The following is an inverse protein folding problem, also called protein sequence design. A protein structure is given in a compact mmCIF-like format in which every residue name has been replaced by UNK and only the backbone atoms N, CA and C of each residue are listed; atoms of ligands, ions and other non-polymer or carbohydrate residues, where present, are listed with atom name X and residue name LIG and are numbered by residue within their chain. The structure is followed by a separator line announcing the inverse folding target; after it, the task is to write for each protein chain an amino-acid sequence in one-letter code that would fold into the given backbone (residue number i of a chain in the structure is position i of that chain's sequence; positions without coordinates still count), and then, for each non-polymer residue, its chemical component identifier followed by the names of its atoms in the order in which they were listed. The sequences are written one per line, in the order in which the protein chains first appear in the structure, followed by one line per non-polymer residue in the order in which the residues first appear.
data_IF_747690629301
#
_entry.id   IF_747690629301
#
_cell.length_a   1.000
_cell.length_b   1.000
_cell.length_c   1.000
_cell.angle_alpha   90.00
_cell.angle_beta   90.00
_cell.angle_gamma   90.00
#
_symmetry.space_group_name_H-M   'P 1'
#
loop_
_entity.id
_entity.type
_entity.pdbx_description
1 polymer ?
#
# COMPACT_ATOMS: atom_id res chain seq x y z
N UNK A 1 -68.95 -45.64 15.39
CA UNK A 1 -68.14 -45.49 16.65
C UNK A 1 -66.63 -46.34 16.60
N UNK A 2 -65.88 -45.66 15.81
CA UNK A 2 -64.59 -46.40 15.26
C UNK A 2 -63.78 -46.90 16.54
N UNK A 3 -63.76 -47.79 17.29
CA UNK A 3 -62.68 -47.89 17.99
C UNK A 3 -60.97 -48.01 17.60
N UNK A 4 -60.37 -46.98 18.36
CA UNK A 4 -59.12 -47.08 17.83
C UNK A 4 -58.17 -48.24 18.73
N UNK A 5 -58.06 -49.29 18.26
CA UNK A 5 -57.22 -50.14 18.67
C UNK A 5 -55.72 -49.77 19.10
N UNK A 6 -55.84 -49.60 20.25
CA UNK A 6 -53.81 -49.34 21.05
C UNK A 6 -53.77 -50.68 21.08
N UNK A 7 -52.57 -50.99 19.60
CA UNK A 7 -51.93 -51.87 20.17
C UNK A 7 -50.77 -51.70 20.84
N UNK A 8 -50.32 -52.41 22.10
CA UNK A 8 -49.23 -52.04 22.62
C UNK A 8 -47.92 -52.31 21.76
N UNK A 9 -47.14 -51.62 22.55
CA UNK A 9 -45.83 -51.16 22.03
C UNK A 9 -45.49 -50.37 20.36
N UNK A 10 -46.74 -49.51 19.74
CA UNK A 10 -46.51 -48.72 19.14
C UNK A 10 -45.93 -47.08 19.13
N UNK A 11 -45.92 -46.90 20.28
CA UNK A 11 -45.93 -45.79 21.39
C UNK A 11 -44.35 -45.85 21.34
N UNK A 12 -43.56 -46.85 21.88
CA UNK A 12 -42.21 -47.14 21.86
C UNK A 12 -41.04 -47.20 20.25
N UNK A 13 -42.01 -48.06 19.68
CA UNK A 13 -41.39 -47.82 17.65
C UNK A 13 -41.47 -46.48 17.69
N UNK A 14 -42.76 -45.62 17.68
CA UNK A 14 -42.62 -43.95 17.05
C UNK A 14 -41.75 -43.17 17.77
N UNK A 15 -41.38 -43.47 19.04
CA UNK A 15 -40.62 -42.45 20.16
C UNK A 15 -38.97 -43.03 19.84
N UNK A 16 -38.77 -44.21 19.28
CA UNK A 16 -37.74 -44.08 18.88
C UNK A 16 -36.88 -43.62 17.10
N UNK A 17 -38.54 -43.68 16.79
CA UNK A 17 -38.49 -42.96 15.11
C UNK A 17 -38.02 -41.64 15.07
N UNK A 18 -38.66 -41.17 16.42
CA UNK A 18 -38.55 -39.36 16.25
C UNK A 18 -37.50 -39.49 16.78
N UNK A 19 -37.02 -39.77 17.62
CA UNK A 19 -35.73 -39.48 18.36
C UNK A 19 -34.50 -39.83 17.23
N UNK A 20 -34.98 -41.10 16.79
CA UNK A 20 -33.89 -41.30 15.16
C UNK A 20 -33.45 -40.08 14.53
N UNK A 21 -34.59 -39.60 14.18
CA UNK A 21 -35.04 -38.89 12.79
C UNK A 21 -34.76 -37.29 13.52
N UNK A 22 -34.42 -36.99 14.72
CA UNK A 22 -34.45 -36.06 15.09
C UNK A 22 -32.37 -35.99 15.42
N UNK A 23 -31.78 -37.07 15.58
CA UNK A 23 -30.53 -37.46 15.62
C UNK A 23 -30.15 -36.88 14.26
N UNK A 24 -30.45 -37.51 13.46
CA UNK A 24 -30.10 -37.33 11.78
C UNK A 24 -30.22 -35.68 11.72
N UNK A 25 -31.50 -35.59 11.82
CA UNK A 25 -31.84 -34.12 11.67
C UNK A 25 -30.29 -33.08 12.23
N UNK A 26 -30.37 -33.15 13.70
CA UNK A 26 -29.72 -32.71 14.14
C UNK A 26 -28.27 -32.42 13.60
N UNK A 27 -28.16 -33.96 13.43
CA UNK A 27 -26.63 -33.51 12.46
C UNK A 27 -25.98 -33.34 11.58
N UNK A 28 -27.32 -33.19 10.33
CA UNK A 28 -26.76 -32.49 9.34
C UNK A 28 -27.11 -31.36 9.39
N UNK A 29 -28.12 -30.61 10.28
CA UNK A 29 -28.10 -29.34 10.39
C UNK A 29 -26.95 -28.34 11.28
N UNK A 30 -26.19 -29.50 11.92
CA UNK A 30 -24.97 -29.15 12.37
C UNK A 30 -23.58 -29.05 11.17
N UNK A 31 -23.39 -29.76 10.74
CA UNK A 31 -22.74 -30.18 9.53
C UNK A 31 -22.69 -28.92 8.28
N UNK A 32 -24.31 -28.89 8.27
CA UNK A 32 -24.28 -27.54 7.05
C UNK A 32 -23.64 -26.02 8.09
N UNK A 33 -24.63 -25.91 9.30
CA UNK A 33 -23.99 -24.78 10.36
C UNK A 33 -22.26 -24.65 9.99
N UNK A 34 -21.50 -25.83 10.66
CA UNK A 34 -20.28 -25.71 10.63
C UNK A 34 -19.62 -25.54 9.25
N UNK A 35 -20.17 -25.96 7.94
CA UNK A 35 -19.86 -25.47 6.58
C UNK A 35 -20.36 -23.85 6.29
N UNK A 36 -21.21 -23.42 6.99
CA UNK A 36 -21.47 -21.99 6.81
C UNK A 36 -20.62 -21.30 7.46
N UNK A 37 -20.30 -21.72 8.59
CA UNK A 37 -19.51 -20.92 9.54
C UNK A 37 -17.95 -20.79 9.07
N UNK A 38 -17.51 -22.07 8.40
CA UNK A 38 -16.10 -21.87 7.53
C UNK A 38 -16.04 -21.33 6.19
N UNK A 39 -17.35 -21.29 5.53
CA UNK A 39 -17.33 -20.88 4.89
C UNK A 39 -17.05 -18.98 5.19
N UNK A 40 -18.13 -18.58 5.92
CA UNK A 40 -17.49 -17.16 6.73
C UNK A 40 -16.41 -16.85 6.94
N UNK A 41 -15.93 -17.75 7.39
CA UNK A 41 -14.64 -17.61 8.44
C UNK A 41 -13.42 -17.31 7.08
N UNK A 42 -13.35 -17.93 6.09
CA UNK A 42 -12.89 -17.96 4.97
C UNK A 42 -12.99 -16.89 4.36
N UNK A 43 -14.36 -16.31 4.12
CA UNK A 43 -14.76 -14.73 3.42
C UNK A 43 -14.61 -13.75 4.61
N UNK A 44 -14.49 -13.53 5.51
CA UNK A 44 -13.82 -12.90 6.35
C UNK A 44 -12.30 -12.36 6.49
N UNK A 45 -11.46 -13.46 6.04
CA UNK A 45 -10.31 -13.40 5.51
C UNK A 45 -9.98 -12.62 4.91
N UNK A 46 -10.43 -12.79 3.62
CA UNK A 46 -10.42 -12.54 2.36
C UNK A 46 -10.62 -10.98 2.08
N UNK A 47 -12.29 -10.71 3.01
CA UNK A 47 -12.21 -9.24 3.22
C UNK A 47 -11.22 -8.41 3.69
N UNK A 48 -10.98 -8.90 5.71
CA UNK A 48 -10.02 -8.56 6.05
C UNK A 48 -8.63 -8.20 5.28
N UNK A 49 -8.23 -9.37 4.66
CA UNK A 49 -7.10 -8.83 3.54
C UNK A 49 -6.87 -7.84 2.61
N UNK A 50 -8.32 -7.38 2.09
CA UNK A 50 -8.31 -6.51 0.92
C UNK A 50 -8.60 -5.47 1.88
N UNK A 51 -9.14 -5.37 2.08
CA UNK A 51 -9.31 -4.07 3.43
C UNK A 51 -8.06 -3.48 3.45
N UNK A 52 -7.17 -4.22 4.31
CA UNK A 52 -5.61 -4.28 4.80
C UNK A 52 -4.65 -3.60 3.12
N UNK A 53 -4.78 -4.43 2.41
CA UNK A 53 -4.48 -3.86 1.15
C UNK A 53 -4.94 -2.66 0.35
N UNK A 54 -6.38 -2.31 0.77
CA UNK A 54 -6.63 -0.84 0.73
C UNK A 54 -5.87 0.10 1.49
N UNK A 55 -5.89 -0.47 2.81
CA UNK A 55 -5.27 0.87 3.30
C UNK A 55 -3.79 1.11 3.17
N UNK A 56 -3.10 -0.07 3.31
CA UNK A 56 -1.54 0.10 2.72
C UNK A 56 -1.43 0.61 1.09
N UNK A 57 -1.81 0.77 0.81
CA UNK A 57 -2.05 1.01 -1.07
C UNK A 57 -2.20 2.52 -0.89
N UNK A 58 -2.93 3.05 0.16
CA UNK A 58 -3.42 4.46 0.31
C UNK A 58 -2.38 5.16 0.89
N UNK A 59 -1.84 4.31 2.52
CA UNK A 59 -0.68 4.81 3.13
C UNK A 59 0.84 5.24 1.77
N UNK A 60 0.91 4.20 1.53
CA UNK A 60 1.86 4.37 0.34
C UNK A 60 1.86 5.35 -0.96
N UNK A 61 1.04 5.75 -0.97
CA UNK A 61 0.18 6.72 -2.25
C UNK A 61 0.48 8.04 -1.40
N UNK A 62 -0.09 8.09 -0.07
CA UNK A 62 0.42 9.68 0.67
C UNK A 62 1.63 9.66 1.47
N UNK A 63 2.25 8.52 1.47
CA UNK A 63 3.67 8.59 2.09
C UNK A 63 4.53 8.95 0.80
N UNK A 64 4.66 8.55 -0.32
CA UNK A 64 5.51 9.51 -1.67
C UNK A 64 4.75 10.56 -2.15
N UNK A 65 3.40 10.92 -2.24
CA UNK A 65 3.16 12.22 -1.60
C UNK A 65 3.92 13.10 -0.64
N UNK A 66 3.97 13.16 0.70
CA UNK A 66 4.86 13.59 1.15
C UNK A 66 5.87 13.71 0.83
N UNK A 67 6.77 12.70 0.39
CA UNK A 67 7.90 12.89 -0.05
C UNK A 67 8.03 13.77 -0.92
N UNK A 68 7.22 13.17 -2.28
CA UNK A 68 7.71 14.56 -3.04
C UNK A 68 7.21 16.56 -3.15
N UNK A 69 6.51 16.45 -1.79
CA UNK A 69 6.30 17.79 -1.52
C UNK A 69 8.06 18.21 -0.65
N UNK A 70 8.57 17.00 0.47
CA UNK A 70 9.65 17.25 1.17
C UNK A 70 10.67 17.20 0.10
N UNK A 71 10.56 16.61 -1.02
CA UNK A 71 11.91 16.77 -2.31
C UNK A 71 11.72 17.74 -2.92
N UNK A 72 10.68 18.41 -3.13
CA UNK A 72 10.27 20.01 -4.02
C UNK A 72 10.59 21.08 -2.80
N UNK A 73 10.28 20.92 -1.64
CA UNK A 73 11.34 21.85 -0.74
C UNK A 73 12.80 22.03 -0.50
N UNK A 74 13.26 20.63 -0.26
CA UNK A 74 14.85 20.73 -0.45
C UNK A 74 15.60 20.87 -1.29
N UNK A 75 14.93 20.44 -2.68
CA UNK A 75 16.14 21.19 -4.05
C UNK A 75 16.35 22.37 -3.91
N UNK A 76 16.07 22.78 -3.87
CA UNK A 76 16.44 24.49 -3.61
C UNK A 76 17.27 24.81 -2.99
N UNK A 77 17.25 23.70 -1.60
CA UNK A 77 18.33 24.17 -0.64
C UNK A 77 19.56 23.26 -0.89
N UNK A 78 19.56 22.28 -1.31
CA UNK A 78 20.59 21.06 -1.94
C UNK A 78 21.40 22.00 -2.94
N UNK A 79 20.74 22.64 -3.98
CA UNK A 79 21.31 23.30 -5.36
C UNK A 79 22.23 24.41 -4.18
N UNK A 80 21.89 25.36 -3.26
CA UNK A 80 22.33 26.20 -2.83
C UNK A 80 23.85 25.99 -2.50
N UNK A 81 23.31 24.71 -1.45
CA UNK A 81 24.65 24.28 -0.92
C UNK A 81 25.73 23.27 -1.80
N UNK A 82 24.70 22.92 -2.85
CA UNK A 82 26.21 22.92 -4.25
C UNK A 82 26.93 23.94 -4.68
N UNK A 83 25.94 24.86 -5.09
CA UNK A 83 27.01 26.00 -5.26
C UNK A 83 28.19 26.10 -4.12
N UNK A 84 27.95 26.35 -2.96
CA UNK A 84 28.75 27.02 -1.84
C UNK A 84 30.10 25.81 -1.64
N UNK A 85 29.69 24.63 -1.81
CA UNK A 85 30.13 23.15 -2.08
C UNK A 85 31.77 23.31 -3.09
N UNK A 86 30.93 24.39 -4.58
CA UNK A 86 32.07 24.75 -5.62
C UNK A 86 33.17 26.05 -5.29
N UNK A 87 32.87 26.35 -4.29
CA UNK A 87 33.66 27.86 -3.57
C UNK A 87 34.69 27.57 -2.44
N UNK A 88 34.65 25.76 -1.81
CA UNK A 88 35.14 25.77 -0.60
C UNK A 88 36.28 25.30 -1.25
N UNK A 89 37.61 25.26 -0.83
CA UNK A 89 38.99 24.90 -0.90
C UNK A 89 38.95 23.32 -0.39
N UNK A 90 39.31 22.63 -1.54
CA UNK A 90 39.30 21.20 -1.26
C UNK A 90 40.95 21.22 0.06
N UNK A 91 41.26 21.91 0.04
CA UNK A 91 42.41 21.58 1.16
C UNK A 91 42.13 21.76 2.22
N UNK A 92 41.54 22.78 2.63
CA UNK A 92 40.44 23.17 3.79
C UNK A 92 39.15 22.24 3.98
N UNK A 93 40.55 20.89 4.96
CA UNK A 93 39.65 19.68 5.36
C UNK A 93 38.45 20.06 6.49
N UNK A 94 38.03 21.17 7.36
CA UNK A 94 37.45 21.87 8.55
C UNK A 94 35.92 22.00 7.36
N UNK A 95 36.47 22.93 6.54
CA UNK A 95 35.30 23.35 5.73
C UNK A 95 34.49 22.23 5.11
N UNK A 96 35.05 21.09 4.43
CA UNK A 96 34.71 20.00 3.94
C UNK A 96 33.83 18.97 5.19
N UNK A 97 34.64 19.26 5.73
CA UNK A 97 33.98 18.30 6.87
C UNK A 97 32.57 18.76 7.22
N UNK A 98 32.51 20.32 7.62
CA UNK A 98 31.09 20.96 8.18
C UNK A 98 30.00 20.95 7.50
N UNK A 99 30.66 20.62 5.95
CA UNK A 99 29.74 20.73 4.86
C UNK A 99 28.78 19.40 4.85
N UNK A 100 29.62 18.15 4.86
CA UNK A 100 29.11 16.80 4.92
C UNK A 100 28.46 16.82 6.10
N UNK A 101 28.46 17.42 7.10
CA UNK A 101 27.60 16.98 8.33
C UNK A 101 26.32 17.95 8.10
N UNK A 102 26.60 19.02 7.24
CA UNK A 102 25.21 20.14 6.54
C UNK A 102 24.38 19.14 5.86
N UNK A 103 24.96 18.18 4.94
CA UNK A 103 24.46 17.64 3.82
C UNK A 103 23.57 16.11 4.96
N UNK A 104 24.51 15.60 5.71
CA UNK A 104 23.92 14.55 6.09
C UNK A 104 22.67 14.98 7.45
N UNK A 105 23.01 16.08 8.10
CA UNK A 105 21.80 16.78 8.82
C UNK A 105 20.68 16.39 7.94
N UNK A 106 20.66 17.63 6.97
CA UNK A 106 19.55 17.88 6.10
C UNK A 106 18.98 16.65 5.25
N UNK A 107 19.89 15.38 4.87
CA UNK A 107 19.37 14.15 4.85
C UNK A 107 18.95 13.17 5.62
N UNK A 108 18.86 13.25 6.96
CA UNK A 108 18.79 12.08 8.03
C UNK A 108 17.29 12.57 7.85
N UNK A 109 17.03 14.07 8.39
CA UNK A 109 16.08 14.92 8.97
C UNK A 109 14.64 14.73 8.05
N UNK A 110 14.42 14.19 6.64
CA UNK A 110 13.77 14.10 6.17
C UNK A 110 13.78 12.80 4.96
N UNK A 111 14.95 12.30 4.68
CA UNK A 111 14.88 11.46 3.66
C UNK A 111 15.02 9.78 4.41
N UNK A 112 15.80 9.90 5.32
CA UNK A 112 15.64 8.57 5.97
C UNK A 112 14.35 7.98 6.63
N UNK A 113 13.36 8.73 7.55
CA UNK A 113 12.15 8.39 7.80
C UNK A 113 10.73 8.14 6.88
N UNK A 114 10.93 9.18 6.15
CA UNK A 114 10.38 8.79 4.74
C UNK A 114 10.48 7.44 3.81
N UNK A 115 11.68 7.24 3.53
CA UNK A 115 12.51 5.95 2.71
C UNK A 115 11.45 4.80 3.57
N UNK A 116 11.72 4.96 5.01
CA UNK A 116 11.68 3.89 5.77
C UNK A 116 10.35 3.75 5.60
N UNK A 117 9.05 4.80 5.99
CA UNK A 117 8.05 4.52 5.91
C UNK A 117 7.27 4.17 4.33
N UNK A 118 8.26 4.57 3.47
CA UNK A 118 7.56 4.39 2.03
C UNK A 118 8.19 2.76 1.53
N UNK A 119 9.09 2.37 2.38
CA UNK A 119 9.56 1.00 2.08
C UNK A 119 8.52 -0.05 2.83
N UNK A 120 8.07 0.25 3.95
CA UNK A 120 7.38 -0.64 5.07
C UNK A 120 6.07 -0.69 4.39
N UNK A 121 5.55 0.45 3.80
CA UNK A 121 4.27 0.02 2.74
C UNK A 121 3.87 -0.70 1.68
N UNK A 122 5.17 -0.03 1.01
CA UNK A 122 5.71 -0.98 -0.44
C UNK A 122 5.50 -2.75 0.17
N UNK A 123 6.49 -3.37 1.22
CA UNK A 123 6.29 -4.57 1.75
C UNK A 123 5.57 -4.86 2.10
N UNK A 124 4.47 -4.37 2.95
CA UNK A 124 3.37 -5.08 3.00
C UNK A 124 2.49 -5.24 2.20
N UNK A 125 2.13 -4.16 0.82
CA UNK A 125 1.47 -4.45 -0.29
C UNK A 125 2.14 -5.92 -0.86
N UNK A 126 3.12 -6.18 -1.20
CA UNK A 126 4.00 -7.22 -1.43
C UNK A 126 3.36 -8.56 -0.67
N UNK A 127 3.24 -8.33 0.15
CA UNK A 127 2.99 -9.41 0.96
C UNK A 127 1.13 -9.64 1.14
N UNK A 128 0.69 -8.61 1.10
CA UNK A 128 -0.87 -8.77 0.94
C UNK A 128 -1.50 -8.89 -0.32
N UNK A 129 -0.71 -8.79 -2.17
CA UNK A 129 -1.38 -9.58 -2.99
C UNK A 129 0.02 -9.59 -4.33
N UNK A 130 -0.31 -10.76 -4.92
CA UNK A 130 0.40 -11.45 -5.73
C UNK A 130 -0.08 -11.01 -7.45
N UNK A 131 -1.21 -9.61 -7.06
CA UNK A 131 -1.99 -9.27 -8.47
C UNK A 131 -0.74 -8.37 -9.09
N UNK A 132 -0.28 -8.59 -10.26
CA UNK A 132 1.12 -7.53 -10.93
C UNK A 132 0.60 -6.46 -10.77
N UNK A 133 -0.71 -5.93 -11.46
CA UNK A 133 -1.06 -4.82 -11.14
C UNK A 133 -1.01 -3.50 -10.25
N UNK A 134 -0.67 -4.27 -9.15
CA UNK A 134 -0.39 -3.09 -7.60
C UNK A 134 1.17 -4.26 -7.44
N UNK A 135 1.69 -5.21 -7.56
CA UNK A 135 3.27 -5.39 -7.28
C UNK A 135 4.51 -4.81 -7.84
N UNK A 136 3.93 -4.84 -9.47
CA UNK A 136 4.64 -3.87 -10.55
C UNK A 136 5.16 -2.96 -10.08
N UNK A 137 4.19 -1.82 -10.17
CA UNK A 137 4.41 -0.52 -9.77
C UNK A 137 5.11 -0.42 -8.67
N UNK A 138 5.02 -1.15 -7.21
CA UNK A 138 5.64 -1.30 -6.03
C UNK A 138 7.02 -1.43 -6.52
N UNK A 139 7.34 -2.72 -6.89
CA UNK A 139 8.37 -2.59 -6.84
C UNK A 139 9.54 -1.64 -8.30
N UNK A 140 9.04 -1.14 -8.64
CA UNK A 140 9.45 -0.36 -9.95
C UNK A 140 9.48 0.99 -8.79
N UNK A 141 8.31 1.75 -7.96
CA UNK A 141 9.06 2.53 -6.91
C UNK A 141 9.99 2.12 -5.80
N UNK A 142 10.13 1.15 -5.54
CA UNK A 142 11.11 0.35 -4.67
C UNK A 142 12.43 0.48 -5.09
N UNK A 143 12.35 0.54 -6.57
CA UNK A 143 13.54 0.58 -7.28
C UNK A 143 14.18 2.07 -7.37
N UNK A 144 13.22 2.73 -7.73
CA UNK A 144 13.54 3.98 -7.63
C UNK A 144 13.98 4.88 -5.89
N UNK A 145 13.88 4.64 -5.42
CA UNK A 145 14.26 5.31 -4.02
C UNK A 145 15.37 3.93 -3.75
N UNK A 146 15.37 3.06 -3.64
CA UNK A 146 16.65 2.37 -3.55
C UNK A 146 17.68 3.01 -4.19
N UNK A 147 17.66 3.66 -6.01
CA UNK A 147 18.85 4.27 -6.06
C UNK A 147 19.14 5.68 -5.79
N UNK A 148 17.64 6.38 -5.02
CA UNK A 148 17.94 7.74 -4.94
C UNK A 148 18.73 7.55 -3.00
N UNK A 149 18.39 6.47 -2.55
CA UNK A 149 19.13 6.15 -1.20
C UNK A 149 20.22 5.86 -1.50
N UNK A 150 20.89 5.07 -2.57
CA UNK A 150 22.30 4.92 -2.81
C UNK A 150 23.28 6.47 -3.42
N UNK A 151 22.35 7.16 -3.62
CA UNK A 151 22.52 8.32 -4.03
C UNK A 151 23.02 9.02 -3.09
N UNK A 152 21.73 9.98 -1.76
CA UNK A 152 21.98 9.85 -0.58
C UNK A 152 23.32 9.38 -0.04
N UNK A 153 23.58 7.78 0.70
CA UNK A 153 24.45 7.57 1.60
C UNK A 153 26.14 7.66 0.32
N UNK A 154 25.90 7.61 -1.03
CA UNK A 154 27.27 8.48 -1.88
C UNK A 154 28.01 9.94 -1.45
N UNK A 155 26.61 10.90 -1.25
CA UNK A 155 26.92 12.58 -0.91
C UNK A 155 27.56 12.42 0.17
N UNK A 156 26.92 11.73 1.31
CA UNK A 156 27.03 11.72 2.95
C UNK A 156 28.88 10.88 3.12
N UNK A 157 29.33 9.95 1.98
CA UNK A 157 30.46 9.99 2.05
C UNK A 157 31.96 10.92 1.21
N UNK A 158 30.99 11.86 0.66
CA UNK A 158 32.00 13.27 -0.23
C UNK A 158 32.34 12.18 -1.36
N UNK A 159 31.64 11.20 -2.11
CA UNK A 159 31.74 10.92 -3.47
C UNK A 159 30.57 11.79 -3.99
N UNK A 160 31.45 11.83 -4.98
CA UNK A 160 30.56 12.65 -5.79
C UNK A 160 29.63 12.11 -6.44
N UNK A 161 28.12 12.87 -6.56
CA UNK A 161 26.76 12.21 -7.43
C UNK A 161 27.03 11.81 -8.96
N UNK A 162 26.88 10.72 -9.18
CA UNK A 162 26.32 10.77 -10.68
C UNK A 162 25.23 11.65 -10.80
N UNK A 163 25.65 12.39 -12.46
CA UNK A 163 24.75 13.20 -12.51
C UNK A 163 23.42 12.74 -12.89
N UNK A 164 23.41 11.85 -13.48
CA UNK A 164 21.90 10.47 -13.29
C UNK A 164 20.85 10.35 -12.00
N UNK A 165 21.73 10.59 -11.42
CA UNK A 165 21.57 10.73 -9.49
C UNK A 165 20.56 11.92 -9.03
N UNK A 166 20.87 12.99 -9.59
CA UNK A 166 20.25 14.68 -9.28
C UNK A 166 18.95 14.15 -9.34
N UNK A 167 17.59 13.75 -9.00
CA UNK A 167 16.81 13.76 -8.93
C UNK A 167 16.25 14.12 -9.95
N UNK A 168 16.09 14.56 -11.89
CA UNK A 168 15.72 15.37 -11.95
C UNK A 168 13.86 15.29 -12.39
N UNK A 169 13.57 15.81 -12.97
CA UNK A 169 12.30 15.90 -13.56
C UNK A 169 11.59 14.31 -14.08
N UNK A 170 12.27 14.24 -14.75
CA UNK A 170 12.65 12.33 -15.22
C UNK A 170 11.84 11.52 -14.06
N UNK A 171 12.93 11.83 -12.44
CA UNK A 171 12.51 10.52 -11.98
C UNK A 171 11.08 10.57 -11.13
N UNK A 172 10.23 11.79 -10.83
CA UNK A 172 9.72 12.42 -10.47
C UNK A 172 8.23 11.97 -11.23
N UNK A 173 8.56 12.02 -12.90
CA UNK A 173 7.47 11.61 -13.78
C UNK A 173 7.39 9.86 -13.55
N UNK A 174 8.27 9.25 -13.68
CA UNK A 174 8.54 7.64 -13.24
C UNK A 174 7.99 7.33 -11.96
N UNK A 175 8.17 8.22 -10.83
CA UNK A 175 7.44 7.83 -9.34
C UNK A 175 5.75 8.28 -9.82
N UNK A 176 5.69 8.99 -10.62
CA UNK A 176 3.95 9.34 -10.93
C UNK A 176 3.73 8.77 -11.64
N UNK A 177 3.75 7.90 -12.74
CA UNK A 177 3.57 7.21 -13.77
C UNK A 177 2.78 5.52 -12.70
N UNK A 178 4.01 5.28 -11.94
CA UNK A 178 3.62 4.00 -10.97
C UNK A 178 2.73 4.30 -10.11
N UNK A 179 3.00 5.55 -9.33
CA UNK A 179 1.53 5.92 -8.66
C UNK A 179 -0.09 6.32 -9.15
N UNK A 180 -0.14 6.32 -10.14
CA UNK A 180 -1.08 6.62 -11.02
C UNK A 180 -1.84 5.24 -11.13
N UNK A 181 -0.57 3.87 -11.84
CA UNK A 181 -0.70 2.22 -11.46
C UNK A 181 -2.05 2.43 -10.82
N UNK A 182 -0.99 2.21 -9.55
CA UNK A 182 -1.68 2.13 -7.92
C UNK A 182 -2.78 2.49 -7.61
N UNK A 183 -3.12 4.17 -8.19
CA UNK A 183 -4.29 4.57 -8.15
C UNK A 183 -5.48 3.57 -8.36
N UNK A 184 -5.13 3.61 -10.47
CA UNK A 184 -6.23 2.56 -11.16
C UNK A 184 -6.11 1.70 -10.56
N UNK A 185 -5.12 1.15 -9.70
CA UNK A 185 -5.16 -0.65 -9.29
C UNK A 185 -6.28 -0.38 -7.97
N UNK A 186 -6.26 0.49 -7.05
CA UNK A 186 -7.24 0.74 -6.07
C UNK A 186 -8.76 1.15 -6.23
N UNK A 187 -8.92 1.85 -7.38
CA UNK A 187 -10.32 2.33 -7.70
C UNK A 187 -10.77 1.02 -8.02
N UNK A 188 -9.86 0.25 -9.13
CA UNK A 188 -11.23 -0.53 -10.19
C UNK A 188 -11.30 -2.05 -9.63
N UNK A 189 -10.28 -2.40 -8.92
CA UNK A 189 -10.17 -3.27 -8.38
C UNK A 189 -10.01 -3.47 -6.78
N UNK A 190 -9.80 -2.55 -6.26
CA UNK A 190 -10.28 -2.70 -4.19
C UNK A 190 -11.26 -1.71 -4.19
N UNK A 191 -12.24 -1.72 -5.05
CA UNK A 191 -13.90 -0.63 -4.80
C UNK A 191 -12.84 0.11 -3.52
N UNK A 192 -12.20 1.19 -3.71
CA UNK A 192 -11.70 2.50 -3.44
C UNK A 192 -13.19 3.65 -4.03
N UNK A 193 -14.16 4.25 -3.39
CA UNK A 193 -14.94 4.99 -3.89
C UNK A 193 -14.68 6.13 -3.70
N UNK A 194 -13.84 7.32 -2.83
CA UNK A 194 -13.82 8.38 -2.93
C UNK A 194 -12.09 8.53 -2.97
N UNK A 195 -12.04 9.88 -3.09
CA UNK A 195 -10.39 10.34 -3.07
C UNK A 195 -10.65 10.88 -1.94
N UNK A 196 -11.62 11.05 -1.15
CA UNK A 196 -11.99 11.59 0.26
C UNK A 196 -10.50 10.97 1.29
N UNK A 197 -9.93 9.86 1.49
CA UNK A 197 -8.82 9.21 1.94
C UNK A 197 -7.57 9.39 1.80
N UNK A 198 -7.24 10.03 0.84
CA UNK A 198 -5.91 10.71 0.37
C UNK A 198 -5.91 12.03 0.71
N UNK A 199 -4.87 12.41 1.81
CA UNK A 199 -4.26 13.67 2.23
C UNK A 199 -4.15 14.40 1.59
N UNK A 200 -4.38 14.78 0.32
CA UNK A 200 -3.73 15.58 -0.75
C UNK A 200 -4.49 15.04 -2.23
N UNK A 201 -5.49 15.94 -2.34
CA UNK A 201 -6.75 15.84 -4.14
C UNK A 201 -5.56 16.69 -4.62
N UNK A 202 -5.05 17.92 -4.94
CA UNK A 202 -4.29 18.65 -5.36
C UNK A 202 -3.46 18.00 -6.16
N UNK A 203 -2.17 17.18 -5.37
CA UNK A 203 -1.22 16.30 -5.78
C UNK A 203 -2.08 14.86 -6.71
N UNK A 204 -3.21 13.99 -6.27
CA UNK A 204 -3.82 13.68 -7.52
C UNK A 204 -4.14 14.00 -8.39
N UNK A 205 -4.78 15.25 -8.43
CA UNK A 205 -5.15 15.90 -9.28
C UNK A 205 -3.87 15.95 -10.60
N UNK A 206 -3.10 16.61 -9.73
CA UNK A 206 -1.54 16.63 -10.88
C UNK A 206 -1.33 15.74 -11.18
N UNK A 207 -0.78 14.42 -10.84
CA UNK A 207 -0.81 13.03 -10.98
C UNK A 207 -2.12 12.45 -12.01
N UNK A 208 -2.76 12.74 -12.22
CA UNK A 208 -4.14 12.14 -13.41
C UNK A 208 -3.99 13.21 -14.54
N UNK A 209 -3.28 14.46 -14.22
CA UNK A 209 -3.27 15.17 -15.27
C UNK A 209 -2.15 14.72 -15.94
N UNK A 210 -1.16 15.07 -15.41
CA UNK A 210 0.32 14.74 -15.73
C UNK A 210 0.19 13.05 -16.65
N UNK A 211 -0.61 11.77 -16.00
CA UNK A 211 -0.51 10.51 -16.51
C UNK A 211 -1.40 10.89 -17.81
N UNK A 212 -1.95 11.63 -18.07
CA UNK A 212 -3.26 11.97 -19.06
C UNK A 212 -4.77 11.23 -19.10
N UNK A 213 -4.82 10.77 -17.71
CA UNK A 213 -5.70 10.08 -16.88
C UNK A 213 -6.73 10.94 -16.55
N UNK A 214 -6.77 12.04 -16.37
CA UNK A 214 -8.33 12.76 -15.88
C UNK A 214 -9.18 12.70 -16.99
N UNK A 215 -9.58 11.34 -18.51
CA UNK A 215 -10.81 11.11 -19.08
C UNK A 215 -11.15 10.22 -18.29
N UNK A 216 -10.36 8.96 -18.04
CA UNK A 216 -10.67 7.83 -17.34
C UNK A 216 -11.08 7.63 -16.15
N UNK A 217 -11.02 9.11 -14.92
CA UNK A 217 -11.11 8.70 -13.68
C UNK A 217 -12.40 10.12 -13.71
N UNK A 218 -13.50 10.90 -14.40
CA UNK A 218 -14.24 11.43 -14.34
C UNK A 218 -15.61 9.86 -14.38
N UNK A 219 -15.64 10.14 -13.02
CA UNK A 219 -16.29 9.16 -12.25
C UNK A 219 -17.61 8.73 -13.06
N UNK A 220 -18.11 7.90 -13.28
CA UNK A 220 -19.30 6.99 -13.62
C UNK A 220 -20.19 7.34 -12.44
N UNK A 221 -21.12 8.70 -12.69
CA UNK A 221 -22.29 9.22 -11.80
C UNK A 221 -23.24 7.32 -11.36
N UNK A 222 -23.21 6.67 -10.82
CA UNK A 222 -23.57 5.89 -10.07
C UNK A 222 -24.42 6.60 -9.31
#
# INVERSE_FOLDING_TARGET
MNGWYYTPGWGALATVTVATVSLIASVVISQRTLRRSAEQFQQGRIDARTDKLRAEIIQLITTIAERGRQAAAMRPRMHELMKLIKTIDPADAQAVEEMRDAIRAMAADTAIELHERTTAHAYAVLMLTDDKDATMPVMKLLTVFGQERRGIELLSNGNPLPESMISGPEADQHVAVHVAALLRFALLKLGVSSYDNFVDHHLIDQILKNADLTREFQAPRF
#
